data_IF_422834091887
#
_entry.id   IF_422834091887
#
_cell.length_a   1.000
_cell.length_b   1.000
_cell.length_c   1.000
_cell.angle_alpha   90.00
_cell.angle_beta   90.00
_cell.angle_gamma   90.00
#
_symmetry.space_group_name_H-M   'P 1'
#
loop_
_entity.id
_entity.type
_entity.pdbx_description
1 polymer ?
#
# COMPACT_ATOMS: atom_id res chain seq x y z
N UNK A 1 2.95 -21.77 17.78
CA UNK A 1 1.89 -21.09 17.28
C UNK A 1 1.55 -22.04 15.88
N UNK A 2 0.41 -22.20 15.35
CA UNK A 2 -0.31 -22.89 13.92
C UNK A 2 -0.87 -22.10 13.11
N UNK A 3 -0.43 -22.34 11.71
CA UNK A 3 -0.93 -21.27 10.75
C UNK A 3 -2.27 -21.29 10.69
N UNK A 4 -3.33 -20.79 10.18
CA UNK A 4 -4.46 -21.36 10.20
C UNK A 4 -4.65 -21.06 8.68
N UNK A 5 -4.66 -19.96 8.31
CA UNK A 5 -4.58 -19.22 6.98
C UNK A 5 -3.10 -18.96 6.29
N UNK A 6 -2.48 -19.99 5.27
CA UNK A 6 -1.30 -19.30 4.60
C UNK A 6 -1.33 -17.70 3.66
N UNK A 7 -2.41 -17.61 3.23
CA UNK A 7 -2.79 -16.46 2.08
C UNK A 7 -4.30 -16.04 2.64
N UNK A 8 -4.21 -14.75 3.51
CA UNK A 8 -5.49 -13.85 3.80
C UNK A 8 -5.54 -13.27 2.68
N UNK A 9 -4.87 -12.54 1.94
CA UNK A 9 -5.66 -11.54 1.14
C UNK A 9 -4.36 -10.91 0.96
N UNK A 10 -4.10 -10.20 -0.37
CA UNK A 10 -3.11 -9.04 -0.76
C UNK A 10 -3.00 -7.51 0.46
N UNK A 11 -2.29 -7.30 0.48
CA UNK A 11 -2.59 -5.52 0.74
C UNK A 11 -1.95 -4.95 0.20
N UNK A 12 -2.55 -3.45 0.09
CA UNK A 12 -1.79 -2.30 -0.49
C UNK A 12 -0.58 -1.87 0.51
N UNK A 13 0.04 -1.53 -0.79
CA UNK A 13 1.15 -0.17 0.17
C UNK A 13 0.84 0.58 1.59
N UNK A 14 -0.28 0.84 1.19
CA UNK A 14 -1.07 2.26 1.70
C UNK A 14 -1.92 1.39 3.28
N UNK A 15 -2.48 0.37 3.21
CA UNK A 15 -2.69 -0.17 4.27
C UNK A 15 -1.50 -0.53 5.36
N UNK A 16 -0.37 -1.07 4.39
CA UNK A 16 0.95 -0.97 5.39
C UNK A 16 1.21 -0.37 5.92
N UNK A 17 1.59 0.86 5.43
CA UNK A 17 2.04 1.96 5.52
C UNK A 17 1.48 3.04 6.46
N UNK A 18 0.11 2.81 6.70
CA UNK A 18 -1.33 3.35 7.61
C UNK A 18 -0.96 2.58 8.88
N UNK A 19 -0.91 1.36 9.05
CA UNK A 19 -0.46 0.52 9.89
C UNK A 19 0.43 0.86 10.62
N UNK A 20 2.08 1.01 9.76
CA UNK A 20 2.74 1.02 10.28
C UNK A 20 2.96 2.40 11.17
N UNK A 21 2.27 3.81 10.70
CA UNK A 21 2.20 5.06 11.20
C UNK A 21 1.64 4.92 12.44
N UNK A 22 -0.29 4.03 12.54
CA UNK A 22 -0.61 3.40 13.93
C UNK A 22 0.01 2.77 14.91
N UNK A 23 1.21 2.59 14.55
CA UNK A 23 2.39 1.44 15.82
C UNK A 23 3.35 2.94 15.87
N UNK A 24 3.13 4.00 15.46
CA UNK A 24 4.38 5.04 15.97
C UNK A 24 5.62 5.06 14.74
N UNK A 25 5.78 4.61 13.50
CA UNK A 25 6.25 5.20 12.25
C UNK A 25 6.35 6.25 12.17
N UNK A 26 7.49 6.84 12.24
CA UNK A 26 7.72 8.20 12.10
C UNK A 26 9.15 8.72 10.99
N UNK A 27 9.22 9.98 10.40
CA UNK A 27 10.53 9.87 9.84
C UNK A 27 11.45 11.11 11.08
N UNK A 28 10.89 11.50 12.21
CA UNK A 28 11.10 12.16 13.06
C UNK A 28 11.91 11.54 13.65
N UNK A 29 13.37 12.12 14.01
CA UNK A 29 14.70 11.64 15.01
C UNK A 29 14.13 11.06 16.30
N UNK A 30 12.91 11.24 17.12
CA UNK A 30 12.07 10.36 18.05
C UNK A 30 11.74 9.10 17.49
N UNK A 31 11.79 8.38 16.57
CA UNK A 31 11.43 7.16 15.92
C UNK A 31 12.00 6.32 16.16
N UNK A 32 13.09 6.17 16.85
CA UNK A 32 14.00 5.13 18.36
C UNK A 32 13.11 4.80 19.14
N UNK A 33 11.92 5.92 19.74
CA UNK A 33 11.40 5.95 20.95
C UNK A 33 9.73 4.64 20.52
N UNK A 34 9.83 4.34 18.95
CA UNK A 34 8.65 3.42 18.83
C UNK A 34 9.08 2.00 19.49
N UNK A 35 7.81 1.32 19.50
CA UNK A 35 8.16 -0.34 19.66
C UNK A 35 8.31 -0.99 18.27
N UNK A 36 9.03 -0.61 17.15
CA UNK A 36 9.30 -1.33 15.73
C UNK A 36 10.75 -1.69 15.48
N UNK A 37 10.66 -2.93 14.69
CA UNK A 37 11.78 -3.30 14.40
C UNK A 37 12.41 -2.75 13.57
N UNK A 38 14.07 -2.92 13.51
CA UNK A 38 14.85 -2.30 12.25
C UNK A 38 14.00 -2.93 10.76
N UNK A 39 13.39 -4.08 10.89
CA UNK A 39 12.60 -4.17 8.94
C UNK A 39 11.77 -3.53 9.20
N UNK A 40 10.67 -3.09 10.07
CA UNK A 40 9.55 -2.41 9.91
C UNK A 40 9.75 -0.79 9.58
N UNK A 41 11.08 -0.14 10.14
CA UNK A 41 11.43 0.78 9.85
C UNK A 41 11.81 0.66 8.39
N UNK A 42 12.27 0.45 7.67
CA UNK A 42 12.72 -0.37 6.73
C UNK A 42 12.18 0.09 5.48
N UNK A 43 10.83 -0.90 6.06
CA UNK A 43 9.61 -1.37 5.26
C UNK A 43 8.83 0.68 5.05
N UNK A 44 8.90 0.49 6.48
CA UNK A 44 8.19 2.61 6.54
C UNK A 44 9.27 3.23 5.52
N UNK A 45 10.14 3.97 5.71
CA UNK A 45 11.25 4.56 5.14
C UNK A 45 11.01 4.55 3.43
N UNK A 46 10.26 3.30 2.99
CA UNK A 46 10.23 2.72 1.41
C UNK A 46 9.27 3.36 1.42
N UNK A 47 7.92 2.94 1.92
CA UNK A 47 6.69 3.24 1.72
C UNK A 47 6.73 4.74 1.76
N UNK A 48 7.15 5.40 2.53
CA UNK A 48 7.09 6.81 2.50
C UNK A 48 7.58 7.93 0.91
N UNK A 49 8.57 6.94 0.60
CA UNK A 49 9.08 7.35 -0.47
C UNK A 49 8.41 6.95 -2.00
N UNK A 50 7.23 6.21 -1.57
CA UNK A 50 6.21 5.75 -2.52
C UNK A 50 4.74 6.22 -2.49
N UNK A 51 3.96 6.22 -3.97
CA UNK A 51 2.96 7.15 -4.07
C UNK A 51 2.07 6.65 -2.98
N UNK A 52 1.78 5.51 -2.30
CA UNK A 52 1.44 5.30 -1.16
C UNK A 52 1.14 6.49 0.01
N UNK A 53 2.80 7.31 0.43
CA UNK A 53 2.26 8.70 1.30
C UNK A 53 1.20 9.26 1.23
N UNK A 54 1.22 9.83 -0.44
CA UNK A 54 0.04 10.98 -0.30
C UNK A 54 -1.62 10.50 -0.58
N UNK A 55 -1.59 9.25 -0.39
CA UNK A 55 -2.94 8.79 -0.24
C UNK A 55 -3.97 8.44 0.69
N UNK A 56 -4.90 9.07 0.81
CA UNK A 56 -6.05 8.75 2.13
C UNK A 56 -6.83 7.17 1.46
N UNK A 57 -7.50 7.38 3.18
CA UNK A 57 -8.90 6.16 3.08
C UNK A 57 -9.69 6.42 2.21
N UNK A 58 -10.00 7.83 2.31
CA UNK A 58 -10.99 8.30 1.16
C UNK A 58 -11.03 8.22 -0.17
N UNK A 59 -9.92 8.72 -1.10
CA UNK A 59 -9.40 8.17 -1.82
C UNK A 59 -8.77 6.99 -2.92
N UNK A 60 -8.34 6.11 -1.43
CA UNK A 60 -8.37 4.70 -1.90
C UNK A 60 -10.00 4.31 -2.48
N UNK A 61 -10.74 4.74 -1.13
CA UNK A 61 -12.23 3.62 -1.16
C UNK A 61 -12.65 4.13 -2.55
N UNK A 62 -12.39 5.39 -2.81
CA UNK A 62 -13.23 6.46 -3.62
C UNK A 62 -13.07 5.14 -5.44
N UNK A 63 -11.59 5.39 -5.25
CA UNK A 63 -11.11 4.49 -6.58
C UNK A 63 -11.38 3.19 -6.55
N UNK A 64 -11.69 2.53 -5.75
CA UNK A 64 -12.01 0.96 -5.40
C UNK A 64 -13.32 1.26 -5.79
N UNK A 65 -14.63 1.75 -5.96
CA UNK A 65 -15.59 2.07 -5.96
C UNK A 65 -15.84 1.97 -7.84
N UNK A 66 -15.05 3.57 -7.71
CA UNK A 66 -14.99 3.79 -9.57
C UNK A 66 -14.69 2.49 -10.49
N UNK A 67 -13.53 1.52 -9.60
CA UNK A 67 -12.75 0.82 -10.37
C UNK A 67 -13.82 -0.95 -10.90
N UNK A 68 -14.80 -0.74 -10.22
CA UNK A 68 -15.91 -1.81 -10.07
C UNK A 68 -16.46 -1.70 -11.54
N UNK A 69 -16.85 -0.69 -12.29
CA UNK A 69 -17.21 -0.07 -13.51
C UNK A 69 -16.38 -1.04 -14.61
N UNK A 70 -14.55 -1.22 -14.46
CA UNK A 70 -13.95 -1.54 -15.39
C UNK A 70 -13.76 -3.13 -15.40
N UNK A 71 -14.34 -3.95 -14.27
CA UNK A 71 -14.27 -5.63 -14.29
C UNK A 71 -12.72 -6.29 -13.91
N UNK A 72 -12.04 -5.03 -13.42
CA UNK A 72 -10.77 -5.27 -13.05
C UNK A 72 -10.42 -6.54 -12.33
N UNK A 73 -9.24 -7.30 -12.12
CA UNK A 73 -9.22 -8.23 -11.65
C UNK A 73 -8.69 -7.54 -10.17
N UNK A 74 -8.78 -8.40 -9.09
CA UNK A 74 -8.62 -7.69 -7.69
C UNK A 74 -7.04 -7.20 -7.34
N UNK A 75 -5.68 -8.20 -8.21
CA UNK A 75 -4.88 -7.65 -8.27
C UNK A 75 -4.37 -6.57 -9.26
N UNK A 76 -5.01 -6.78 -10.40
CA UNK A 76 -4.50 -5.09 -11.45
C UNK A 76 -5.15 -3.78 -10.34
N UNK A 77 -6.29 -3.40 -9.93
CA UNK A 77 -6.43 -2.46 -9.12
C UNK A 77 -5.78 -2.44 -7.40
N UNK A 78 -4.88 -3.21 -7.25
CA UNK A 78 -3.73 -3.27 -6.14
C UNK A 78 -2.71 -2.69 -6.74
N UNK A 79 -2.45 -3.31 -7.82
CA UNK A 79 -1.26 -2.64 -8.26
C UNK A 79 -1.52 -1.38 -9.27
N UNK A 80 -2.62 -0.67 -9.61
CA UNK A 80 -2.94 0.22 -9.92
C UNK A 80 -2.77 1.28 -8.46
N UNK A 81 -2.94 1.09 -7.58
CA UNK A 81 -2.73 1.75 -6.12
C UNK A 81 -1.57 1.86 -6.07
N UNK A 82 -0.76 1.21 -5.80
CA UNK A 82 0.29 0.94 -5.27
C UNK A 82 1.50 1.60 -6.00
N UNK A 83 1.03 1.73 -6.93
CA UNK A 83 2.42 2.15 -8.39
C UNK A 83 2.20 3.62 -9.12
N UNK A 84 0.43 4.24 -8.71
CA UNK A 84 0.29 5.27 -8.87
C UNK A 84 0.55 6.00 -10.79
N UNK A 85 -0.08 4.90 -11.61
CA UNK A 85 0.49 5.06 -12.99
C UNK A 85 -0.14 6.59 -13.62
N UNK A 86 1.20 7.21 -13.73
CA UNK A 86 0.82 8.34 -14.25
C UNK A 86 0.81 9.10 -16.06
N UNK A 87 0.98 7.44 -16.99
CA UNK A 87 0.97 7.57 -17.82
C UNK A 87 0.38 6.41 -18.46
N UNK A 88 -0.56 6.17 -19.64
CA UNK A 88 -1.02 5.51 -20.43
C UNK A 88 -0.19 4.14 -20.93
N UNK A 89 1.33 4.09 -20.99
CA UNK A 89 2.00 3.32 -20.83
C UNK A 89 2.90 2.06 -19.67
N UNK A 90 2.46 2.72 -18.60
CA UNK A 90 2.52 2.28 -17.07
C UNK A 90 1.16 1.50 -17.08
N UNK A 91 0.15 2.11 -17.63
CA UNK A 91 -1.44 1.63 -16.98
C UNK A 91 -1.59 0.11 -17.69
N UNK A 92 -1.21 0.13 -18.77
CA UNK A 92 -0.66 -0.87 -20.21
C UNK A 92 -0.29 -2.01 -19.24
N UNK A 93 1.37 -1.11 -19.00
CA UNK A 93 1.79 -2.59 -18.37
C UNK A 93 0.81 -3.38 -16.90
N UNK A 94 0.44 -2.85 -15.94
CA UNK A 94 -0.60 -3.51 -15.32
C UNK A 94 -1.65 -4.01 -16.02
N UNK A 95 -2.21 -3.75 -17.02
CA UNK A 95 -3.39 -4.41 -17.55
C UNK A 95 -3.04 -5.71 -18.08
N UNK A 96 -2.26 -6.05 -19.08
CA UNK A 96 -1.60 -6.65 -20.30
C UNK A 96 -0.56 -7.44 -19.61
N UNK A 97 -0.57 -8.18 -18.20
CA UNK A 97 0.28 -9.16 -17.48
C UNK A 97 -0.29 -10.14 -17.49
#
# INVERSE_FOLDING_TARGET
MKILKTNAGPLTNFEVLDLLRSKGASTDPTRVMSLLTPSEFNVYDYLVQSPACDQTRESVNEFIEKSKDYQLAKVEVINILNNHPSSAAELALILFC
#
